data_IF_965233546246
#
_entry.id   IF_965233546246
#
_cell.length_a   1.000
_cell.length_b   1.000
_cell.length_c   1.000
_cell.angle_alpha   90.00
_cell.angle_beta   90.00
_cell.angle_gamma   90.00
#
_symmetry.space_group_name_H-M   'P 1'
#
loop_
_entity.id
_entity.type
_entity.pdbx_description
1 polymer ?
#
# COMPACT_ATOMS: atom_id res chain seq x y z
N UNK A 1 -37.95 9.12 10.20
CA UNK A 1 -38.01 8.05 9.07
C UNK A 1 -37.00 7.06 8.98
N UNK A 2 -36.34 5.91 9.35
CA UNK A 2 -35.92 5.66 8.96
C UNK A 2 -36.14 5.20 7.30
N UNK A 3 -35.49 5.40 6.35
CA UNK A 3 -36.03 4.89 5.38
C UNK A 3 -35.55 3.66 5.09
N UNK A 4 -36.28 2.64 4.55
CA UNK A 4 -35.56 1.41 3.94
C UNK A 4 -34.82 1.41 3.41
N UNK A 5 -33.53 1.09 4.06
CA UNK A 5 -32.53 0.84 2.72
C UNK A 5 -33.07 -0.38 1.62
N UNK A 6 -33.04 0.41 0.95
CA UNK A 6 -33.01 -0.86 -0.28
C UNK A 6 -32.13 -2.32 -0.39
N UNK A 7 -32.20 -3.43 -0.52
CA UNK A 7 -31.14 -4.32 -0.73
C UNK A 7 -29.93 -3.51 -1.33
N UNK A 8 -28.89 -4.24 -0.79
CA UNK A 8 -27.36 -3.11 -1.60
C UNK A 8 -27.39 -4.13 -3.09
N UNK A 9 -27.19 -2.97 -4.05
CA UNK A 9 -27.22 -3.38 -5.18
C UNK A 9 -25.53 -3.91 -5.76
N UNK A 10 -24.79 -3.35 -5.05
CA UNK A 10 -23.36 -3.82 -5.30
C UNK A 10 -22.48 -4.73 -3.65
N UNK A 11 -21.49 -5.77 -4.60
CA UNK A 11 -20.71 -5.67 -3.12
C UNK A 11 -19.39 -4.76 -3.68
N UNK A 12 -18.75 -4.23 -2.66
CA UNK A 12 -17.86 -2.89 -2.85
C UNK A 12 -16.49 -3.17 -2.20
N UNK A 13 -15.67 -3.56 -2.43
CA UNK A 13 -14.20 -3.64 -1.97
C UNK A 13 -13.57 -2.59 -2.37
N UNK A 14 -12.83 -2.16 -1.45
CA UNK A 14 -12.12 -0.77 -1.10
C UNK A 14 -10.22 -1.21 -0.80
N UNK A 15 -9.31 -0.95 -1.67
CA UNK A 15 -8.49 -1.14 -0.63
C UNK A 15 -7.99 0.54 -0.32
N UNK A 16 -7.91 1.07 0.41
CA UNK A 16 -7.06 2.14 0.78
C UNK A 16 -5.71 1.65 0.92
N UNK A 17 -4.93 1.48 0.11
CA UNK A 17 -3.71 1.68 0.65
C UNK A 17 -2.64 2.76 0.18
N UNK A 18 -1.36 2.81 1.30
CA UNK A 18 -0.29 3.48 1.66
C UNK A 18 0.08 4.63 0.29
N UNK A 19 -0.07 3.83 -1.08
CA UNK A 19 0.51 4.74 -2.18
C UNK A 19 -0.69 4.66 -3.07
N UNK A 20 -1.60 3.92 -3.12
CA UNK A 20 -3.16 4.03 -4.14
C UNK A 20 -4.40 3.31 -3.26
N UNK A 21 -5.23 4.12 -4.03
CA UNK A 21 -6.80 3.64 -3.35
C UNK A 21 -7.32 2.78 -4.33
N UNK A 22 -7.90 2.09 -4.28
CA UNK A 22 -8.34 1.00 -5.29
C UNK A 22 -9.70 0.62 -5.07
N UNK A 23 -10.90 0.59 -6.07
CA UNK A 23 -12.07 0.27 -5.78
C UNK A 23 -12.36 -1.16 -6.58
N UNK A 24 -13.35 -1.97 -6.16
CA UNK A 24 -13.40 -3.06 -7.11
C UNK A 24 -14.73 -3.30 -6.59
N UNK A 25 -16.26 -3.90 -7.80
CA UNK A 25 -17.30 -4.25 -7.13
C UNK A 25 -18.01 -5.10 -7.90
N UNK A 26 -18.52 -5.89 -7.59
CA UNK A 26 -19.37 -6.84 -8.51
C UNK A 26 -21.17 -6.73 -7.72
N UNK A 27 -22.04 -6.65 -9.12
CA UNK A 27 -23.24 -6.91 -9.01
C UNK A 27 -23.55 -8.07 -7.58
N UNK A 28 -24.35 -7.07 -6.94
CA UNK A 28 -25.38 -8.47 -5.71
C UNK A 28 -26.51 -9.48 -6.57
N UNK A 29 -26.76 -8.92 -7.62
CA UNK A 29 -28.07 -10.19 -8.08
C UNK A 29 -26.94 -11.10 -8.88
N UNK A 30 -25.97 -10.99 -9.52
CA UNK A 30 -25.07 -11.67 -10.26
C UNK A 30 -24.31 -12.59 -9.67
N UNK A 31 -24.30 -12.59 -8.48
CA UNK A 31 -23.24 -13.05 -7.44
C UNK A 31 -23.45 -14.55 -7.08
N UNK A 32 -24.73 -14.98 -7.53
CA UNK A 32 -25.37 -16.36 -7.48
C UNK A 32 -24.34 -16.81 -8.66
N UNK A 33 -24.16 -16.10 -10.19
CA UNK A 33 -23.21 -17.05 -10.60
C UNK A 33 -21.72 -16.90 -10.76
N UNK A 34 -21.62 -18.37 -10.90
CA UNK A 34 -19.75 -18.36 -10.74
C UNK A 34 -18.82 -17.50 -11.69
N UNK A 35 -19.31 -16.95 -12.72
CA UNK A 35 -18.73 -16.23 -13.30
C UNK A 35 -18.84 -14.61 -13.33
N UNK A 36 -19.48 -14.13 -12.01
CA UNK A 36 -19.38 -12.76 -11.07
C UNK A 36 -18.70 -12.27 -11.33
N UNK A 37 -18.35 -11.18 -12.38
CA UNK A 37 -17.29 -10.30 -12.55
C UNK A 37 -17.23 -9.63 -11.85
N UNK A 38 -15.69 -9.44 -11.33
CA UNK A 38 -15.26 -8.90 -9.82
C UNK A 38 -14.90 -7.69 -11.01
N UNK A 39 -15.59 -6.23 -11.36
CA UNK A 39 -15.26 -5.19 -11.78
C UNK A 39 -14.17 -4.16 -11.04
N UNK A 40 -13.61 -3.46 -11.68
CA UNK A 40 -12.05 -2.20 -11.08
C UNK A 40 -13.37 -0.91 -11.57
N UNK A 41 -13.73 -0.49 -10.79
CA UNK A 41 -14.35 0.97 -10.50
C UNK A 41 -13.23 1.80 -10.84
N UNK A 42 -13.50 2.70 -12.26
CA UNK A 42 -12.53 3.79 -12.96
C UNK A 42 -12.57 4.99 -11.94
N UNK A 43 -12.09 5.31 -11.03
CA UNK A 43 -12.08 6.83 -10.43
C UNK A 43 -12.21 7.82 -11.46
N UNK A 44 -12.61 8.86 -11.65
CA UNK A 44 -12.35 9.97 -12.24
C UNK A 44 -11.65 10.99 -11.47
N UNK A 45 -10.63 11.70 -12.06
CA UNK A 45 -9.84 12.17 -11.10
C UNK A 45 -9.00 13.30 -12.19
N UNK A 46 -8.46 14.50 -11.45
CA UNK A 46 -8.03 15.50 -12.06
C UNK A 46 -6.33 14.67 -12.76
N UNK A 47 -6.29 14.95 -14.02
CA UNK A 47 -4.97 13.94 -14.65
C UNK A 47 -4.05 15.44 -14.92
N UNK A 48 -4.62 16.61 -15.29
CA UNK A 48 -3.86 17.65 -15.78
C UNK A 48 -4.76 18.42 -15.04
N UNK A 49 -4.59 19.89 -14.82
CA UNK A 49 -5.39 20.97 -14.82
C UNK A 49 -6.63 21.12 -15.35
N UNK A 50 -7.77 21.26 -15.12
CA UNK A 50 -8.81 21.20 -15.61
C UNK A 50 -9.43 20.11 -16.60
N UNK A 51 -8.37 18.92 -16.42
CA UNK A 51 -8.78 17.40 -16.67
C UNK A 51 -9.08 17.03 -16.75
N UNK A 52 -10.28 15.68 -16.35
CA UNK A 52 -10.50 14.60 -16.19
C UNK A 52 -10.14 13.58 -16.55
N UNK A 53 -10.00 12.63 -15.73
CA UNK A 53 -9.80 11.07 -16.59
C UNK A 53 -9.94 9.98 -15.74
N UNK A 54 -10.59 9.30 -16.21
CA UNK A 54 -10.92 7.90 -15.51
C UNK A 54 -9.81 7.13 -15.44
N UNK A 55 -9.19 6.72 -13.67
CA UNK A 55 -7.83 5.29 -13.98
C UNK A 55 -8.74 4.32 -13.01
N UNK A 56 -8.35 3.11 -13.00
CA UNK A 56 -8.48 2.34 -11.51
C UNK A 56 -7.13 2.78 -10.70
N UNK A 57 -6.35 3.23 -10.53
CA UNK A 57 -5.58 3.23 -8.95
C UNK A 57 -6.07 4.98 -9.15
N UNK A 58 -6.52 5.32 -7.97
CA UNK A 58 -6.16 6.51 -6.80
C UNK A 58 -5.44 7.17 -6.64
N UNK A 59 -3.89 7.56 -7.34
CA UNK A 59 -3.26 7.80 -5.76
C UNK A 59 -3.53 8.29 -4.58
N UNK A 60 -2.96 7.61 -3.24
CA UNK A 60 -3.17 8.07 -1.90
C UNK A 60 -2.35 9.23 -1.45
N UNK A 61 -2.67 10.28 -2.46
CA UNK A 61 -2.24 11.73 -2.01
C UNK A 61 -2.70 12.79 -2.10
N UNK A 62 -2.41 13.74 -1.06
CA UNK A 62 -3.36 14.98 -0.69
C UNK A 62 -2.19 15.95 -1.22
N UNK A 63 -2.23 17.09 -1.90
CA UNK A 63 -1.22 17.93 -2.38
C UNK A 63 -1.98 19.36 -1.59
N UNK A 64 -1.62 20.12 -0.72
CA UNK A 64 -2.24 21.59 -0.01
C UNK A 64 -1.68 22.43 -1.26
N UNK A 65 -2.32 23.35 -2.29
CA UNK A 65 -1.88 24.32 -2.91
C UNK A 65 -1.36 25.53 -2.28
N UNK A 66 -0.45 26.63 -2.67
CA UNK A 66 -0.26 27.57 -2.58
C UNK A 66 -1.74 28.48 -2.73
N UNK A 67 -1.80 29.39 -2.19
CA UNK A 67 -2.42 30.60 -2.42
C UNK A 67 -2.38 31.09 -3.78
N UNK A 68 -3.76 31.07 -4.51
CA UNK A 68 -3.06 31.09 -6.09
C UNK A 68 -2.42 30.63 -7.08
N UNK A 69 -2.37 29.42 -6.47
CA UNK A 69 -1.37 28.50 -7.48
C UNK A 69 -2.02 28.30 -8.47
N UNK A 70 -3.15 27.55 -8.53
CA UNK A 70 -4.00 27.27 -9.27
C UNK A 70 -5.09 27.58 -9.46
N UNK A 71 -6.32 28.42 -10.77
CA UNK A 71 -7.35 28.95 -10.82
C UNK A 71 -8.04 28.08 -10.43
N UNK A 72 -9.51 28.65 -10.22
CA UNK A 72 -10.49 28.04 -9.85
C UNK A 72 -11.51 26.81 -10.70
N UNK A 73 -10.98 26.85 -11.74
CA UNK A 73 -11.23 26.05 -12.70
C UNK A 73 -10.62 24.92 -13.20
N UNK A 74 -9.26 25.39 -12.77
CA UNK A 74 -8.46 24.01 -12.53
C UNK A 74 -8.41 22.79 -11.94
N UNK A 75 -9.33 22.77 -10.75
CA UNK A 75 -10.22 22.21 -9.90
C UNK A 75 -11.29 21.46 -9.92
N UNK A 76 -11.81 21.72 -11.10
CA UNK A 76 -13.48 21.06 -11.68
C UNK A 76 -13.84 19.76 -11.56
N UNK A 77 -14.23 19.14 -10.80
CA UNK A 77 -14.76 17.67 -10.69
C UNK A 77 -16.13 17.86 -11.22
N UNK A 78 -16.19 16.57 -11.59
CA UNK A 78 -18.07 16.27 -12.08
C UNK A 78 -18.74 16.60 -10.42
N UNK A 79 -18.33 16.07 -9.72
CA UNK A 79 -19.24 16.22 -8.55
C UNK A 79 -18.63 17.53 -7.67
N UNK A 80 -18.65 18.37 -6.84
CA UNK A 80 -18.72 19.53 -5.65
C UNK A 80 -17.45 18.78 -5.03
N UNK A 81 -16.49 19.89 -5.35
CA UNK A 81 -15.54 19.69 -4.13
C UNK A 81 -15.94 19.78 -2.47
N UNK A 82 -15.97 18.80 -1.61
CA UNK A 82 -15.85 18.78 -0.35
C UNK A 82 -15.00 19.33 0.47
N UNK A 83 -13.71 19.52 0.13
CA UNK A 83 -12.44 19.65 0.90
C UNK A 83 -12.47 20.85 1.53
N UNK A 84 -12.47 21.68 2.50
CA UNK A 84 -12.76 22.97 2.95
C UNK A 84 -10.88 23.29 2.59
N UNK A 85 -9.74 22.79 2.60
CA UNK A 85 -8.84 23.32 2.27
C UNK A 85 -8.59 23.37 1.22
N UNK A 86 -9.65 22.93 0.28
CA UNK A 86 -9.05 23.22 -1.13
C UNK A 86 -7.98 21.83 -1.97
N UNK A 87 -7.94 20.95 -1.64
CA UNK A 87 -6.88 19.87 -1.11
C UNK A 87 -7.12 19.47 -2.73
N UNK A 88 -6.16 18.80 -3.46
CA UNK A 88 -5.86 18.41 -5.18
C UNK A 88 -5.44 16.69 -4.71
N UNK A 89 -6.16 16.06 -5.25
CA UNK A 89 -6.24 14.73 -4.90
C UNK A 89 -5.94 13.73 -5.77
N UNK A 90 -5.46 12.86 -6.01
CA UNK A 90 -4.97 11.56 -6.54
C UNK A 90 -3.86 12.30 -7.95
N UNK A 91 -3.93 11.78 -9.38
CA UNK A 91 -2.94 11.95 -10.39
C UNK A 91 -2.36 13.39 -10.27
N UNK A 92 -3.20 14.23 -10.34
CA UNK A 92 -2.56 15.52 -10.34
C UNK A 92 -2.07 16.07 -9.17
N UNK A 93 -2.38 15.41 -8.46
CA UNK A 93 -1.73 15.47 -6.60
C UNK A 93 -0.19 15.08 -6.74
N UNK A 94 -0.21 14.08 -7.41
CA UNK A 94 1.11 13.25 -7.64
C UNK A 94 1.69 14.05 -8.26
N UNK A 95 1.19 15.18 -9.82
CA UNK A 95 2.20 15.64 -10.57
C UNK A 95 2.54 17.04 -10.22
N UNK A 96 1.75 17.43 -8.94
CA UNK A 96 2.23 19.12 -8.20
C UNK A 96 3.01 18.34 -7.32
N UNK A 97 2.76 17.60 -6.44
CA UNK A 97 4.12 17.08 -5.21
C UNK A 97 5.43 16.33 -5.95
N UNK A 98 5.03 16.02 -7.15
CA UNK A 98 6.55 15.92 -7.58
C UNK A 98 7.14 17.48 -7.99
N UNK A 99 6.78 18.04 -8.13
CA UNK A 99 7.21 19.84 -8.03
C UNK A 99 7.56 20.48 -6.88
N UNK A 100 7.20 19.94 -5.71
CA UNK A 100 6.80 21.04 -4.95
C UNK A 100 6.23 19.75 -3.82
N UNK A 101 7.25 18.56 -2.86
CA UNK A 101 6.90 18.03 -2.29
C UNK A 101 6.35 18.38 -0.58
N UNK A 102 7.56 19.51 -0.62
CA UNK A 102 6.83 20.19 1.03
C UNK A 102 5.48 20.04 1.03
N UNK A 103 4.32 20.24 -0.02
CA UNK A 103 3.06 20.14 0.25
C UNK A 103 1.85 18.87 -0.18
N UNK A 104 3.00 17.98 -0.78
CA UNK A 104 2.24 16.90 -0.77
C UNK A 104 2.02 15.57 0.78
N UNK A 105 0.98 15.66 1.16
CA UNK A 105 0.65 14.70 2.08
C UNK A 105 0.76 13.10 1.40
N UNK A 106 1.68 12.44 1.75
CA UNK A 106 1.82 11.12 1.16
C UNK A 106 2.16 9.78 2.51
N UNK A 107 2.04 8.31 2.42
CA UNK A 107 2.05 7.38 3.42
C UNK A 107 1.08 7.67 4.25
N UNK A 108 0.05 8.01 4.05
CA UNK A 108 -1.14 8.83 5.70
C UNK A 108 -1.69 7.38 6.00
N UNK A 109 -1.52 6.20 5.56
CA UNK A 109 -1.72 4.64 6.28
C UNK A 109 -0.71 4.55 6.89
N UNK A 110 0.54 4.43 6.53
CA UNK A 110 1.99 4.55 7.42
C UNK A 110 1.46 5.40 8.75
N UNK A 111 1.64 6.39 8.66
CA UNK A 111 1.60 7.39 9.71
C UNK A 111 0.07 6.69 11.08
N UNK A 112 -0.96 6.59 10.51
CA UNK A 112 -1.68 6.28 11.00
C UNK A 112 -1.65 4.47 11.40
N UNK A 113 -0.77 3.90 11.12
CA UNK A 113 0.10 2.31 11.70
C UNK A 113 0.52 2.70 12.85
N UNK A 114 1.38 4.20 13.27
CA UNK A 114 2.33 4.36 13.76
C UNK A 114 1.46 4.50 15.19
N UNK A 115 1.64 3.64 16.53
CA UNK A 115 1.39 4.32 17.59
C UNK A 115 1.86 5.32 18.19
N UNK A 116 3.38 5.62 18.21
CA UNK A 116 4.27 6.47 18.68
C UNK A 116 3.83 7.73 18.39
N UNK A 117 2.82 8.77 17.48
CA UNK A 117 2.60 9.46 17.51
C UNK A 117 1.42 10.14 17.61
N UNK A 118 0.55 11.26 17.24
CA UNK A 118 -0.53 11.77 17.82
C UNK A 118 -1.42 12.04 16.06
N UNK A 119 -1.79 10.63 15.93
CA UNK A 119 -2.87 9.79 14.81
C UNK A 119 -3.92 10.90 14.61
N UNK A 120 -4.46 11.81 15.22
CA UNK A 120 -5.27 12.83 14.90
C UNK A 120 -5.32 14.13 15.15
N UNK A 121 -3.67 14.51 15.36
CA UNK A 121 -3.01 15.54 15.55
C UNK A 121 -3.21 16.37 13.88
N UNK A 122 -2.56 17.87 13.58
CA UNK A 122 -2.43 17.99 12.14
C UNK A 122 -0.74 18.23 12.00
N UNK A 123 -0.56 16.42 11.57
CA UNK A 123 0.99 16.25 11.57
C UNK A 123 1.63 16.38 10.27
N UNK A 124 0.57 16.39 9.27
CA UNK A 124 0.78 15.73 7.60
C UNK A 124 0.48 17.19 6.70
N UNK A 125 1.19 17.93 5.65
CA UNK A 125 2.24 16.82 5.14
C UNK A 125 3.57 17.15 6.29
N UNK A 126 4.52 16.00 6.73
CA UNK A 126 5.56 16.28 7.94
C UNK A 126 6.48 16.95 7.41
N UNK A 127 6.80 17.74 8.49
CA UNK A 127 7.98 19.05 8.75
C UNK A 127 7.74 19.98 7.53
N UNK A 128 6.09 20.73 6.84
CA UNK A 128 5.79 21.23 5.94
C UNK A 128 6.67 22.98 6.45
N UNK A 129 6.22 23.61 5.64
CA UNK A 129 6.74 25.20 5.88
C UNK A 129 5.33 25.76 6.89
N UNK A 130 5.08 26.79 7.72
CA UNK A 130 4.15 26.92 8.48
C UNK A 130 2.93 27.43 7.75
N UNK A 131 3.11 28.05 6.53
CA UNK A 131 1.86 28.36 5.80
C UNK A 131 1.22 27.50 4.65
N UNK A 132 1.82 26.27 4.98
CA UNK A 132 1.31 24.94 4.21
C UNK A 132 0.44 24.17 5.46
N UNK A 133 -1.00 24.55 5.01
CA UNK A 133 -2.07 23.62 5.98
C UNK A 133 -1.84 21.90 5.97
N UNK A 134 -2.07 21.88 7.58
CA UNK A 134 -1.73 20.69 7.81
C UNK A 134 -3.07 19.59 8.06
N UNK A 135 -2.86 18.37 8.02
CA UNK A 135 -4.40 17.40 8.41
C UNK A 135 -3.60 16.18 8.92
N UNK A 136 -4.65 15.21 10.10
CA UNK A 136 -4.12 14.55 10.69
C UNK A 136 -4.26 13.12 9.76
N UNK A 137 -3.39 12.11 9.86
CA UNK A 137 -3.92 10.95 9.51
C UNK A 137 -4.36 10.04 9.18
N UNK A 138 -5.87 10.87 9.89
CA UNK A 138 -7.09 10.27 9.94
C UNK A 138 -8.02 10.92 9.14
N UNK A 139 -7.63 11.88 9.44
CA UNK A 139 -7.90 12.97 7.90
C UNK A 139 -8.15 13.08 6.46
N UNK A 140 -6.80 12.86 6.25
CA UNK A 140 -5.89 12.76 4.47
C UNK A 140 -6.42 11.59 4.42
N UNK A 141 -6.50 9.98 5.06
CA UNK A 141 -7.42 8.59 4.98
C UNK A 141 -9.07 9.10 4.60
N UNK A 142 -9.51 10.00 5.47
CA UNK A 142 -10.64 10.08 5.55
C UNK A 142 -11.10 11.25 4.09
N UNK A 143 -10.25 11.38 3.31
CA UNK A 143 -10.41 12.67 2.11
C UNK A 143 -10.28 11.37 0.94
N UNK A 144 -9.57 10.74 0.66
CA UNK A 144 -9.27 9.52 -0.01
C UNK A 144 -10.31 8.67 0.32
N UNK A 145 -11.19 8.27 1.04
CA UNK A 145 -12.72 7.73 0.98
C UNK A 145 -13.73 8.08 0.78
N UNK A 146 -13.83 9.88 1.31
CA UNK A 146 -14.46 10.78 0.36
C UNK A 146 -14.92 11.18 -0.93
N UNK A 147 -13.68 11.09 -1.48
CA UNK A 147 -13.34 11.03 -2.77
C UNK A 147 -13.80 9.77 -3.46
N UNK A 148 -13.19 9.04 -3.15
CA UNK A 148 -14.12 7.36 -3.71
C UNK A 148 -15.41 7.78 -3.85
N UNK A 149 -16.39 7.87 -2.54
CA UNK A 149 -17.49 7.84 -2.20
C UNK A 149 -18.33 9.38 -2.92
N UNK A 150 -17.45 10.19 -3.40
CA UNK A 150 -18.23 11.60 -4.19
C UNK A 150 -18.16 10.89 -6.02
N UNK A 151 -17.27 9.95 -6.18
CA UNK A 151 -16.64 9.43 -7.50
C UNK A 151 -17.70 8.23 -8.10
N UNK A 152 -17.95 7.62 -7.19
CA UNK A 152 -18.83 6.60 -6.92
C UNK A 152 -20.41 7.09 -7.35
N UNK A 153 -20.79 7.77 -5.96
CA UNK A 153 -21.89 8.43 -5.95
C UNK A 153 -22.61 9.43 -7.26
N UNK A 154 -21.59 9.92 -8.29
CA UNK A 154 -21.79 10.36 -9.85
C UNK A 154 -22.02 9.36 -10.31
N UNK A 155 -20.81 8.16 -10.08
CA UNK A 155 -21.11 7.36 -11.26
C UNK A 155 -22.69 6.36 -11.05
N UNK A 156 -23.20 6.14 -10.07
CA UNK A 156 -24.00 5.66 -9.82
C UNK A 156 -25.04 6.26 -8.44
N UNK A 157 -25.57 7.30 -9.00
CA UNK A 157 -26.81 7.70 -8.14
C UNK A 157 -27.76 7.07 -7.62
N UNK A 158 -28.21 6.42 -8.55
CA UNK A 158 -29.44 5.28 -7.55
C UNK A 158 -28.56 4.57 -6.99
N UNK A 159 -27.58 3.93 -6.41
CA UNK A 159 -26.86 3.20 -5.42
C UNK A 159 -25.81 3.51 -4.91
N UNK A 160 -25.83 4.83 -4.04
CA UNK A 160 -24.78 5.41 -3.69
C UNK A 160 -24.44 4.30 -2.40
N UNK A 161 -22.96 4.78 -2.46
CA UNK A 161 -21.59 4.04 -2.00
C UNK A 161 -22.28 4.09 -0.40
N UNK A 162 -22.66 4.36 -0.10
CA UNK A 162 -22.52 4.25 1.59
C UNK A 162 -23.59 3.46 2.07
N UNK A 163 -24.97 2.96 0.77
CA UNK A 163 -26.05 2.00 0.61
C UNK A 163 -25.63 0.15 0.07
N UNK A 164 -23.98 0.45 -0.19
CA UNK A 164 -23.82 -0.83 -1.06
C UNK A 164 -22.92 -2.05 0.37
N UNK A 165 -22.95 -3.08 0.18
CA UNK A 165 -22.13 -3.46 0.98
C UNK A 165 -20.53 -3.57 0.98
N UNK A 166 -20.30 -2.68 2.15
CA UNK A 166 -18.47 -2.44 1.45
C UNK A 166 -17.40 -3.44 2.61
N UNK A 167 -16.40 -3.63 2.17
CA UNK A 167 -15.67 -4.44 2.69
C UNK A 167 -14.40 -3.34 2.04
N UNK A 168 -13.99 -2.67 3.08
CA UNK A 168 -12.81 -1.89 3.69
C UNK A 168 -11.17 -2.79 3.45
N UNK A 169 -10.16 -3.05 3.24
CA UNK A 169 -8.96 -3.47 3.32
C UNK A 169 -7.63 -3.04 4.48
N UNK A 170 -7.03 -3.22 5.46
CA UNK A 170 -6.20 -3.03 6.41
C UNK A 170 -5.07 -3.81 6.51
N UNK A 171 -4.06 -3.74 6.33
CA UNK A 171 -3.36 -4.25 7.12
C UNK A 171 -3.31 -5.77 8.07
N UNK A 172 -2.84 -6.48 7.89
CA UNK A 172 -3.28 -7.69 8.97
C UNK A 172 -2.43 -7.55 10.54
N UNK A 173 -1.63 -6.76 10.10
CA UNK A 173 -0.28 -5.85 10.99
C UNK A 173 -1.12 -4.49 12.55
N UNK A 174 -2.02 -4.08 11.45
CA UNK A 174 -2.90 -3.44 12.18
C UNK A 174 -3.19 -3.51 13.45
N UNK A 175 -2.76 -2.94 14.56
CA UNK A 175 -3.27 -3.09 15.73
C UNK A 175 -4.41 -2.39 16.23
N UNK A 176 -5.27 -2.52 17.38
CA UNK A 176 -6.36 -2.30 17.61
C UNK A 176 -6.93 -0.73 17.26
N UNK A 177 -6.06 0.12 17.67
CA UNK A 177 -6.00 2.08 17.53
C UNK A 177 -6.39 2.06 16.19
N UNK A 178 -5.53 1.56 15.31
CA UNK A 178 -5.26 1.88 13.71
C UNK A 178 -6.52 1.13 12.90
N UNK A 179 -7.13 0.38 13.68
CA UNK A 179 -8.39 -0.72 13.16
C UNK A 179 -9.50 0.37 13.62
N UNK A 180 -9.40 1.40 14.58
CA UNK A 180 -10.41 1.99 15.27
C UNK A 180 -10.22 3.28 14.47
N UNK A 181 -8.94 3.75 14.02
CA UNK A 181 -8.79 5.10 13.45
C UNK A 181 -9.30 4.69 11.94
N UNK A 182 -9.24 4.04 11.40
CA UNK A 182 -9.63 3.66 9.96
C UNK A 182 -11.00 3.30 9.77
N UNK A 183 -11.70 2.86 10.89
CA UNK A 183 -12.96 2.72 11.01
C UNK A 183 -13.34 4.50 10.92
N UNK A 184 -12.97 5.02 12.15
CA UNK A 184 -13.33 6.47 12.37
C UNK A 184 -12.84 7.37 10.56
N UNK A 185 -11.80 7.53 10.19
CA UNK A 185 -12.06 7.99 8.67
C UNK A 185 -12.82 7.36 8.15
N UNK A 186 -13.46 6.60 8.19
CA UNK A 186 -14.37 5.80 6.99
C UNK A 186 -15.45 6.91 7.47
N UNK A 187 -15.98 6.35 8.83
CA UNK A 187 -17.03 7.44 9.21
C UNK A 187 -16.74 8.62 8.54
N UNK A 188 -15.89 9.47 8.98
CA UNK A 188 -15.69 10.71 8.25
C UNK A 188 -16.24 11.24 6.79
N UNK A 189 -15.77 10.40 6.14
CA UNK A 189 -16.52 10.19 4.74
C UNK A 189 -17.03 9.70 4.18
N UNK A 190 -18.47 9.38 5.47
CA UNK A 190 -20.05 9.50 5.14
C UNK A 190 -19.83 7.86 4.84
N UNK A 191 -18.99 7.13 5.10
CA UNK A 191 -19.39 5.58 5.09
C UNK A 191 -19.15 4.79 6.57
N UNK A 192 -20.59 4.73 7.21
CA UNK A 192 -20.51 4.33 8.58
C UNK A 192 -20.71 2.96 9.02
N UNK A 193 -20.87 1.98 7.96
CA UNK A 193 -21.57 0.94 7.55
C UNK A 193 -20.18 -0.07 6.91
N UNK A 194 -19.46 -0.67 7.52
CA UNK A 194 -18.66 -1.43 5.87
C UNK A 194 -17.87 -2.86 7.52
N UNK A 195 -17.44 -3.73 6.55
CA UNK A 195 -16.47 -4.56 7.56
C UNK A 195 -14.80 -4.49 7.05
N UNK A 196 -13.74 -5.06 7.48
CA UNK A 196 -12.72 -5.15 7.65
C UNK A 196 -12.65 -6.26 7.15
N UNK A 197 -11.10 -6.40 5.93
CA UNK A 197 -10.49 -7.77 5.76
C UNK A 197 -9.08 -7.38 5.82
N UNK A 198 -8.31 -8.32 5.96
CA UNK A 198 -6.66 -7.62 6.16
C UNK A 198 -6.10 -8.17 4.95
N UNK A 199 -5.42 -7.33 4.35
CA UNK A 199 -4.69 -7.54 3.07
C UNK A 199 -3.96 -8.28 2.49
N UNK A 200 -3.53 -9.24 3.06
CA UNK A 200 -3.13 -10.53 2.69
C UNK A 200 -3.67 -11.83 2.54
N UNK A 201 -5.22 -11.60 3.56
CA UNK A 201 -6.09 -12.04 3.46
C UNK A 201 -6.92 -11.86 1.91
N UNK A 202 -7.18 -10.89 1.77
CA UNK A 202 -7.77 -9.93 0.54
C UNK A 202 -7.24 -10.65 -0.80
N UNK A 203 -5.94 -10.57 -0.76
CA UNK A 203 -4.96 -10.89 -2.34
C UNK A 203 -5.11 -12.43 -1.99
N UNK A 204 -5.32 -13.20 -1.37
CA UNK A 204 -5.56 -14.57 -1.36
C UNK A 204 -6.97 -15.03 -1.77
N UNK A 205 -8.22 -14.70 -1.36
CA UNK A 205 -9.36 -14.42 -2.11
C UNK A 205 -9.19 -14.13 -3.28
N UNK A 206 -8.45 -12.92 -3.97
CA UNK A 206 -8.54 -12.65 -5.13
C UNK A 206 -8.06 -13.91 -6.36
N UNK A 207 -6.67 -14.21 -5.26
CA UNK A 207 -6.39 -15.77 -6.23
C UNK A 207 -7.76 -16.84 -5.99
N UNK A 208 -7.74 -17.15 -4.95
CA UNK A 208 -8.88 -18.42 -5.30
C UNK A 208 -10.20 -17.80 -6.11
N UNK A 209 -10.77 -17.00 -6.07
CA UNK A 209 -11.19 -16.58 -7.08
C UNK A 209 -11.35 -16.12 -8.73
N UNK A 210 -10.14 -16.09 -9.09
CA UNK A 210 -9.53 -16.10 -10.22
C UNK A 210 -9.55 -17.03 -10.93
N UNK A 211 -8.93 -18.04 -9.64
CA UNK A 211 -8.07 -19.62 -9.88
C UNK A 211 -9.63 -20.60 -9.71
N UNK A 212 -10.70 -20.04 -9.57
CA UNK A 212 -11.54 -21.00 -8.82
C UNK A 212 -12.19 -22.26 -9.66
N UNK A 213 -12.02 -22.67 -10.76
CA UNK A 213 -12.91 -23.07 -11.77
C UNK A 213 -11.12 -24.39 -11.49
N UNK A 214 -10.11 -24.06 -11.32
CA UNK A 214 -8.76 -25.14 -11.59
C UNK A 214 -8.18 -24.82 -10.22
N UNK A 215 -8.95 -24.62 -8.99
CA UNK A 215 -8.05 -24.76 -7.74
C UNK A 215 -7.70 -25.78 -7.22
N UNK A 216 -8.37 -26.96 -7.59
CA UNK A 216 -7.96 -28.34 -7.07
C UNK A 216 -6.91 -28.78 -7.73
N UNK A 217 -6.67 -28.21 -8.98
CA UNK A 217 -4.99 -28.41 -9.72
C UNK A 217 -4.23 -27.90 -9.22
N UNK A 218 -4.59 -26.79 -9.05
CA UNK A 218 -3.35 -25.48 -8.37
C UNK A 218 -3.00 -26.21 -7.57
N UNK A 219 -3.64 -26.57 -6.20
CA UNK A 219 -3.57 -26.78 -5.12
C UNK A 219 -3.22 -28.27 -4.97
N UNK A 220 -3.08 -29.18 -5.66
CA UNK A 220 -2.97 -30.94 -5.53
C UNK A 220 -2.27 -31.21 -4.66
N UNK A 221 -0.65 -30.17 -4.79
CA UNK A 221 0.34 -30.95 -4.45
C UNK A 221 0.56 -29.64 -3.28
N UNK A 222 -0.16 -28.50 -2.86
CA UNK A 222 0.35 -27.96 -2.17
C UNK A 222 -0.19 -28.52 -0.21
N UNK A 223 -0.01 -28.41 0.68
CA UNK A 223 0.32 -28.70 1.84
C UNK A 223 0.25 -26.93 3.03
N UNK A 224 0.70 -26.36 2.53
CA UNK A 224 1.06 -24.88 3.26
C UNK A 224 1.61 -23.63 2.51
N UNK A 225 0.72 -22.91 2.62
CA UNK A 225 0.95 -21.67 1.31
C UNK A 225 0.94 -20.56 2.65
N UNK A 226 2.51 -19.95 2.09
CA UNK A 226 2.73 -18.22 2.76
C UNK A 226 2.37 -17.44 1.62
N UNK A 227 1.40 -16.41 2.32
CA UNK A 227 0.83 -15.56 1.78
C UNK A 227 2.00 -14.18 2.28
N UNK A 228 2.85 -13.74 1.36
CA UNK A 228 3.65 -12.42 1.95
C UNK A 228 3.14 -11.43 0.97
N UNK A 229 2.74 -10.16 2.09
CA UNK A 229 2.13 -8.53 1.09
C UNK A 229 3.70 -8.29 1.61
N UNK A 230 4.21 -7.24 1.03
CA UNK A 230 4.77 -6.14 1.07
C UNK A 230 4.74 -4.99 0.40
N UNK A 231 4.00 -4.17 1.11
CA UNK A 231 3.33 -2.99 0.15
C UNK A 231 4.60 -1.72 0.74
N UNK A 232 3.65 -0.83 0.79
CA UNK A 232 4.53 0.58 0.95
C UNK A 232 4.90 1.04 2.34
N UNK A 233 4.08 0.72 3.17
CA UNK A 233 4.39 0.68 4.73
C UNK A 233 4.80 -0.29 5.23
N UNK A 234 4.24 -1.07 5.39
CA UNK A 234 4.00 -2.95 6.23
C UNK A 234 4.11 -4.08 5.28
N UNK A 235 4.74 -4.63 5.98
CA UNK A 235 4.98 -6.33 5.59
C UNK A 235 4.45 -6.86 6.19
N UNK A 236 3.71 -7.95 5.57
CA UNK A 236 2.34 -8.80 6.22
C UNK A 236 2.70 -10.34 5.74
N UNK A 237 2.88 -11.34 6.71
CA UNK A 237 2.81 -12.87 6.37
C UNK A 237 1.69 -13.46 7.26
N UNK A 238 1.26 -14.42 6.38
CA UNK A 238 -0.32 -15.28 6.71
C UNK A 238 0.22 -16.94 6.46
N UNK A 239 0.37 -17.91 7.02
CA UNK A 239 0.50 -18.84 6.78
C UNK A 239 -1.34 -19.48 6.46
N UNK A 240 -1.49 -20.42 5.59
CA UNK A 240 -2.59 -21.23 5.30
C UNK A 240 -2.29 -22.87 4.96
N UNK A 241 -3.29 -23.29 5.39
CA UNK A 241 -2.88 -25.17 5.58
C UNK A 241 -3.94 -25.11 4.68
N UNK A 242 -3.64 -26.49 3.74
CA UNK A 242 -4.54 -26.81 2.58
C UNK A 242 -4.48 -28.33 2.53
N UNK A 243 -5.99 -28.40 3.45
CA UNK A 243 -6.45 -30.29 2.99
C UNK A 243 -7.55 -30.21 2.18
N UNK A 244 -7.84 -31.67 2.15
CA UNK A 244 -8.69 -31.90 0.97
C UNK A 244 -9.91 -32.65 1.63
N UNK A 245 -11.41 -32.09 1.25
CA UNK A 245 -12.58 -32.44 1.55
C UNK A 245 -12.45 -33.65 0.72
N UNK A 246 -13.75 -34.97 1.62
CA UNK A 246 -14.12 -36.08 0.55
C UNK A 246 -14.84 -35.52 -0.90
N UNK A 247 -15.25 -34.65 -0.94
CA UNK A 247 -15.53 -34.10 -2.57
C UNK A 247 -14.23 -33.86 -2.97
N UNK A 248 -13.10 -33.53 -2.60
CA UNK A 248 -11.67 -33.18 -3.44
C UNK A 248 -11.46 -32.09 -3.40
N UNK A 249 -12.63 -31.21 -2.94
CA UNK A 249 -12.03 -29.19 -2.89
C UNK A 249 -10.93 -29.05 -1.68
N UNK A 250 -10.50 -28.17 -2.13
CA UNK A 250 -9.61 -27.69 -1.00
C UNK A 250 -10.10 -27.20 -0.25
N UNK A 251 -9.97 -27.70 1.35
CA UNK A 251 -10.04 -27.04 2.90
C UNK A 251 -8.68 -25.84 2.88
N UNK A 252 -9.34 -24.41 2.81
CA UNK A 252 -8.44 -23.94 3.40
C UNK A 252 -8.18 -22.79 4.79
N UNK A 253 -7.52 -23.50 5.80
CA UNK A 253 -7.44 -22.80 7.32
C UNK A 253 -6.26 -21.96 7.31
N UNK A 254 -6.36 -20.48 7.64
CA UNK A 254 -5.64 -20.14 8.45
C UNK A 254 -5.05 -20.12 9.45
N UNK A 255 -3.90 -20.74 9.58
CA UNK A 255 -3.48 -21.38 10.61
C UNK A 255 -2.08 -20.29 11.94
N UNK A 256 -1.74 -19.48 10.96
CA UNK A 256 -0.81 -18.37 11.39
C UNK A 256 -1.13 -16.96 10.90
N UNK A 257 -0.35 -16.22 11.48
CA UNK A 257 -0.58 -14.54 11.23
C UNK A 257 0.81 -13.75 11.97
N UNK A 258 1.20 -13.20 10.92
CA UNK A 258 3.06 -12.27 11.54
C UNK A 258 2.29 -10.86 12.44
N UNK A 259 3.61 -10.80 13.24
CA UNK A 259 3.69 -9.90 13.69
C UNK A 259 3.57 -8.52 13.10
N UNK A 260 2.97 -7.27 13.74
CA UNK A 260 2.99 -5.97 12.89
C UNK A 260 4.12 -5.93 12.92
N UNK A 261 4.54 -6.14 11.50
CA UNK A 261 5.91 -5.35 10.65
C UNK A 261 5.55 -3.87 9.90
N UNK A 262 6.48 -2.85 10.47
CA UNK A 262 6.46 -1.47 10.15
C UNK A 262 7.45 -1.41 9.04
N UNK A 263 7.64 -2.16 8.06
CA UNK A 263 8.44 -2.09 7.06
C UNK A 263 8.17 -2.40 5.82
N UNK A 264 8.38 -1.72 5.07
CA UNK A 264 8.27 -1.78 3.63
C UNK A 264 8.70 -0.79 2.65
N UNK A 265 8.08 -0.56 0.90
CA UNK A 265 8.95 0.10 0.43
C UNK A 265 9.22 1.68 1.01
N UNK A 266 8.54 2.29 2.07
CA UNK A 266 9.03 3.67 2.32
C UNK A 266 10.24 3.41 2.97
N UNK A 267 10.64 2.08 4.29
CA UNK A 267 11.78 2.19 4.43
C UNK A 267 12.98 2.19 3.42
N UNK A 268 12.37 1.85 2.48
CA UNK A 268 13.61 1.46 1.23
C UNK A 268 13.96 2.84 0.67
N UNK A 269 13.10 3.62 0.35
CA UNK A 269 12.79 5.31 -0.14
C UNK A 269 13.78 5.94 1.12
N UNK A 270 13.54 5.84 2.31
CA UNK A 270 14.39 6.47 3.23
C UNK A 270 15.61 5.95 3.46
N UNK A 271 16.13 4.73 3.28
CA UNK A 271 17.24 4.14 3.15
C UNK A 271 18.08 5.16 2.16
N UNK A 272 17.63 4.93 0.79
CA UNK A 272 18.29 5.40 -0.11
C UNK A 272 18.43 7.41 -0.06
N UNK A 273 16.97 7.70 0.49
CA UNK A 273 17.41 8.87 1.01
C UNK A 273 18.29 9.49 1.87
N UNK A 274 18.49 9.00 2.47
CA UNK A 274 19.84 9.01 3.89
C UNK A 274 21.51 8.66 3.01
N UNK A 275 21.60 8.32 2.23
CA UNK A 275 23.05 7.36 1.10
C UNK A 275 23.02 9.15 -0.07
N UNK A 276 21.94 9.01 -0.84
CA UNK A 276 21.82 10.61 -1.22
C UNK A 276 22.34 11.87 -0.29
N UNK A 277 21.13 12.02 0.68
CA UNK A 277 21.71 12.76 1.37
C UNK A 277 23.56 13.16 2.28
N UNK A 278 23.85 11.91 2.46
CA UNK A 278 25.36 11.86 2.82
C UNK A 278 26.02 12.44 1.49
N UNK A 279 25.96 11.71 0.26
CA UNK A 279 26.24 12.51 -1.06
C UNK A 279 26.43 14.17 -1.34
N UNK A 280 25.24 14.35 -1.41
CA UNK A 280 25.21 15.73 -1.30
C UNK A 280 25.34 16.59 -0.23
N UNK A 281 26.09 16.47 0.88
CA UNK A 281 26.98 16.89 2.55
C UNK A 281 28.16 16.82 2.06
N UNK A 282 29.19 15.93 0.93
CA UNK A 282 30.00 15.65 1.27
C UNK A 282 31.03 16.93 -0.04
N UNK A 283 29.81 17.01 -0.93
CA UNK A 283 30.30 18.45 -1.84
C UNK A 283 30.06 19.42 -1.10
N UNK A 284 30.06 19.98 0.16
CA UNK A 284 29.34 21.23 0.47
C UNK A 284 30.39 20.95 1.59
N UNK A 285 30.87 22.23 2.03
CA UNK A 285 31.68 23.00 3.53
C UNK A 285 30.69 23.14 4.25
N UNK A 286 30.73 22.12 5.51
CA UNK A 286 30.10 22.42 6.54
C UNK A 286 29.07 21.12 7.12
N UNK A 287 28.85 20.21 6.21
CA UNK A 287 27.77 18.81 6.81
C UNK A 287 26.51 19.00 6.85
N UNK A 288 25.53 19.33 5.95
CA UNK A 288 24.10 19.92 5.44
C UNK A 288 23.37 18.26 5.78
N UNK A 289 22.84 18.49 7.09
CA UNK A 289 21.46 18.08 7.56
C UNK A 289 20.35 18.80 7.11
N UNK A 290 19.26 17.90 6.32
CA UNK A 290 17.98 18.55 5.79
C UNK A 290 17.01 18.66 7.12
N UNK A 291 16.59 19.60 6.58
CA UNK A 291 15.06 19.65 7.29
C UNK A 291 14.29 18.59 7.25
N UNK A 292 13.21 18.28 8.11
CA UNK A 292 12.20 17.20 7.89
C UNK A 292 11.36 17.47 6.26
N UNK A 293 11.18 18.76 6.26
CA UNK A 293 10.45 18.75 4.89
C UNK A 293 11.46 18.17 3.69
N UNK A 294 12.52 19.05 3.36
CA UNK A 294 13.58 18.35 2.54
C UNK A 294 13.97 17.13 2.59
N UNK A 295 13.99 16.25 3.74
CA UNK A 295 14.22 15.34 3.64
C UNK A 295 12.87 14.24 3.08
N UNK A 296 11.38 14.70 3.19
CA UNK A 296 10.51 14.06 2.96
C UNK A 296 10.28 14.25 1.33
N UNK A 297 10.82 15.53 0.74
CA UNK A 297 10.90 15.99 -0.79
C UNK A 297 12.32 14.51 -1.27
N UNK A 298 13.50 14.57 -0.35
CA UNK A 298 14.10 13.61 -1.07
C UNK A 298 13.99 12.05 -0.76
N UNK A 299 12.80 11.59 -0.38
CA UNK A 299 12.36 10.82 0.22
C UNK A 299 11.39 9.55 -1.28
N UNK A 300 10.61 11.00 -1.57
CA UNK A 300 9.81 10.71 -2.82
C UNK A 300 10.48 10.66 -3.95
N UNK A 301 11.59 11.04 -4.62
CA UNK A 301 12.49 11.15 -5.63
C UNK A 301 13.55 10.20 -5.21
N UNK A 302 14.28 9.45 -4.53
CA UNK A 302 14.38 8.25 -4.67
C UNK A 302 13.67 7.22 -4.43
N UNK A 303 12.12 7.23 -4.13
CA UNK A 303 11.08 6.28 -4.34
C UNK A 303 11.39 5.86 -6.01
N UNK A 304 10.80 7.17 -7.30
CA UNK A 304 10.79 7.27 -8.59
C UNK A 304 12.13 6.60 -8.85
N UNK A 305 13.22 6.57 -8.22
CA UNK A 305 14.65 6.33 -8.38
C UNK A 305 14.67 4.69 -8.52
N UNK A 306 14.32 4.12 -7.02
CA UNK A 306 13.97 3.15 -7.07
C UNK A 306 13.14 2.39 -7.92
N UNK A 307 11.90 2.59 -7.76
CA UNK A 307 10.54 2.21 -8.97
C UNK A 307 11.82 1.49 -10.14
N UNK A 308 12.32 2.99 -10.76
CA UNK A 308 12.75 2.79 -11.80
C UNK A 308 13.66 1.74 -12.24
N UNK A 309 15.08 1.65 -10.89
CA UNK A 309 15.96 1.11 -11.33
C UNK A 309 15.50 -0.37 -11.50
N UNK A 310 14.51 -1.08 -10.67
CA UNK A 310 14.31 -1.70 -9.97
C UNK A 310 13.39 -2.80 -11.18
N UNK A 311 12.81 -1.37 -12.21
CA UNK A 311 12.04 -2.35 -13.09
C UNK A 311 12.68 -3.06 -14.34
N UNK A 312 11.81 -3.52 -15.25
CA UNK A 312 12.07 -4.47 -15.86
C UNK A 312 12.46 -3.34 -17.22
N UNK A 313 13.78 -3.99 -18.09
CA UNK A 313 15.12 -2.62 -18.68
C UNK A 313 14.72 -1.46 -18.05
N UNK A 314 15.21 -1.72 -17.24
CA UNK A 314 15.99 -0.37 -16.01
C UNK A 314 17.28 0.32 -16.72
N UNK A 315 17.33 1.45 -16.77
CA UNK A 315 18.88 2.44 -16.71
C UNK A 315 19.64 1.46 -15.96
N UNK A 316 21.10 1.95 -16.41
CA UNK A 316 22.40 1.29 -15.64
C UNK A 316 22.56 2.57 -14.70
N UNK A 317 21.61 4.13 -15.02
CA UNK A 317 22.22 5.18 -13.48
C UNK A 317 20.86 5.68 -13.87
N UNK A 318 20.47 6.50 -12.89
CA UNK A 318 19.48 8.03 -13.00
C UNK A 318 19.81 8.78 -11.68
N UNK A 319 19.27 9.91 -12.08
CA UNK A 319 19.62 11.19 -10.53
C UNK A 319 18.70 11.37 -10.32
N UNK A 320 18.73 11.80 -8.94
CA UNK A 320 18.26 12.21 -8.12
C UNK A 320 18.75 13.74 -7.59
N UNK A 321 17.96 14.76 -8.09
CA UNK A 321 17.89 15.89 -7.93
C UNK A 321 16.75 16.41 -6.82
N UNK A 322 17.44 17.21 -5.62
CA UNK A 322 17.20 18.15 -4.81
C UNK A 322 17.27 19.46 -5.29
N UNK A 323 16.17 20.53 -5.37
CA UNK A 323 16.16 21.69 -5.42
C UNK A 323 17.12 22.60 -4.36
N UNK A 324 17.44 23.50 -4.89
CA UNK A 324 17.91 24.68 -3.47
C UNK A 324 16.82 25.34 -2.74
N UNK A 325 17.16 26.08 -1.79
CA UNK A 325 16.00 26.45 -1.10
C UNK A 325 16.25 27.84 -0.35
N UNK A 326 14.92 29.13 -1.01
CA UNK A 326 15.67 30.37 -0.42
C UNK A 326 15.92 31.37 -1.83
N UNK A 327 16.55 32.11 -1.15
CA UNK A 327 17.10 33.15 -2.12
C UNK A 327 18.25 32.56 -2.77
N UNK A 328 18.96 31.41 -3.03
CA UNK A 328 19.64 30.53 -3.41
C UNK A 328 19.05 29.77 -4.72
N UNK A 329 17.76 29.79 -5.38
CA UNK A 329 17.36 28.89 -6.43
C UNK A 329 17.82 29.29 -7.23
N UNK A 330 18.55 30.05 -8.00
CA UNK A 330 19.23 30.29 -9.14
C UNK A 330 20.67 29.59 -9.15
N UNK A 331 21.06 28.85 -8.65
CA UNK A 331 22.15 27.50 -9.21
C UNK A 331 21.99 26.91 -7.43
N UNK A 332 21.35 26.82 -6.76
CA UNK A 332 21.29 25.85 -5.40
C UNK A 332 20.57 24.39 -5.31
N UNK A 333 20.80 23.72 -6.77
CA UNK A 333 20.28 22.37 -7.27
C UNK A 333 21.48 21.34 -6.99
N UNK A 334 20.81 20.17 -6.38
CA UNK A 334 22.49 19.35 -5.92
C UNK A 334 21.57 17.90 -6.50
N UNK A 335 22.16 17.30 -7.68
CA UNK A 335 22.13 16.24 -8.09
C UNK A 335 23.02 14.80 -7.61
N UNK A 336 22.39 13.75 -7.36
CA UNK A 336 23.37 12.65 -7.13
C UNK A 336 22.81 11.22 -7.90
N UNK A 337 23.91 10.89 -9.00
CA UNK A 337 23.65 9.74 -9.48
C UNK A 337 23.45 8.85 -8.30
N UNK A 338 22.39 7.26 -9.09
CA UNK A 338 22.32 6.70 -8.19
C UNK A 338 22.33 5.46 -9.54
N UNK A 339 23.34 4.38 -9.16
CA UNK A 339 23.55 3.54 -10.06
C UNK A 339 22.87 1.74 -9.56
N UNK A 340 22.19 1.33 -10.77
CA UNK A 340 21.18 0.23 -10.71
C UNK A 340 21.70 -1.11 -9.59
N UNK A 341 23.24 -1.11 -9.83
CA UNK A 341 23.67 -2.14 -8.91
C UNK A 341 23.83 -1.87 -7.64
N UNK A 342 24.16 -0.46 -7.44
CA UNK A 342 24.03 -0.06 -5.95
C UNK A 342 22.71 0.06 -5.13
N UNK A 343 21.18 0.49 -6.14
CA UNK A 343 20.44 0.20 -5.39
C UNK A 343 19.77 -1.21 -5.09
N UNK A 344 19.86 -2.27 -6.19
CA UNK A 344 19.88 -3.83 -6.16
C UNK A 344 20.68 -4.22 -4.86
N UNK A 345 22.55 -3.36 -4.71
CA UNK A 345 22.71 -3.68 -3.24
C UNK A 345 22.00 -3.25 -1.82
N UNK A 346 21.70 -2.37 -2.11
CA UNK A 346 20.83 -0.93 -1.08
C UNK A 346 19.80 -2.03 -0.53
N UNK A 347 18.72 -1.63 -1.35
CA UNK A 347 17.19 -2.77 -1.78
C UNK A 347 17.24 -4.14 -1.33
N UNK A 348 17.87 -4.90 -2.28
CA UNK A 348 17.57 -6.34 -2.61
C UNK A 348 18.99 -7.07 -1.00
N UNK A 349 20.11 -6.54 -1.31
CA UNK A 349 20.43 -7.20 -0.27
C UNK A 349 20.56 -6.86 0.65
N UNK A 350 19.80 -5.48 1.59
CA UNK A 350 19.60 -5.20 2.44
C UNK A 350 18.38 -5.15 3.39
N UNK A 351 16.92 -5.25 2.74
CA UNK A 351 16.04 -5.82 3.25
C UNK A 351 15.59 -7.16 2.88
N UNK A 352 16.03 -8.05 1.69
CA UNK A 352 15.88 -9.55 1.70
C UNK A 352 17.36 -9.86 1.47
N UNK A 353 18.33 -9.77 2.40
CA UNK A 353 19.56 -10.93 2.83
C UNK A 353 19.02 -12.09 2.58
N UNK A 354 20.50 -12.89 1.90
CA UNK A 354 20.27 -14.24 1.95
C UNK A 354 20.86 -14.56 3.41
N UNK A 355 19.93 -15.12 4.26
CA UNK A 355 19.87 -15.70 5.71
C UNK A 355 19.81 -17.05 6.00
N UNK A 356 20.25 -17.98 6.90
CA UNK A 356 19.80 -19.05 7.46
C UNK A 356 18.51 -19.46 7.87
N UNK A 357 17.25 -20.15 8.16
CA UNK A 357 16.23 -20.50 8.95
C UNK A 357 16.43 -20.26 10.25
N UNK A 358 18.00 -20.31 11.06
CA UNK A 358 18.42 -19.96 12.00
C UNK A 358 18.46 -18.30 12.46
N UNK A 359 18.80 -17.50 11.69
CA UNK A 359 18.73 -16.21 11.06
C UNK A 359 18.15 -15.06 12.00
N UNK A 360 17.28 -15.16 13.10
CA UNK A 360 16.28 -14.70 13.85
C UNK A 360 15.91 -13.19 13.59
N UNK A 361 15.18 -12.19 13.70
CA UNK A 361 15.08 -10.58 13.66
C UNK A 361 15.51 -10.12 14.78
N UNK A 362 16.68 -9.18 14.81
CA UNK A 362 17.50 -8.77 15.96
C UNK A 362 16.13 -8.30 17.16
N UNK A 363 16.67 -8.19 18.24
CA UNK A 363 15.69 -7.85 19.27
C UNK A 363 16.59 -6.47 19.86
N UNK A 364 16.63 -5.05 19.72
CA UNK A 364 17.18 -4.08 20.07
C UNK A 364 16.30 -3.06 21.34
N UNK A 365 17.18 -2.41 22.36
CA UNK A 365 16.12 -1.33 22.60
C UNK A 365 16.21 -0.29 21.14
N UNK A 366 14.92 0.76 21.11
CA UNK A 366 14.01 0.97 20.63
C UNK A 366 15.52 1.94 19.47
N UNK A 367 15.88 1.91 18.29
CA UNK A 367 16.59 2.53 16.72
C UNK A 367 16.18 4.20 17.76
N UNK A 368 17.42 5.02 17.25
CA UNK A 368 17.29 6.70 17.46
C UNK A 368 16.08 6.68 16.81
N UNK A 369 15.36 7.65 17.03
CA UNK A 369 13.83 8.31 16.82
C UNK A 369 14.56 9.63 16.32
N UNK A 370 14.88 9.60 14.65
CA UNK A 370 15.24 10.50 14.05
C UNK A 370 14.21 10.22 13.02
N UNK A 371 13.04 11.73 13.11
CA UNK A 371 12.44 12.17 11.71
C UNK A 371 11.02 11.39 11.90
N UNK A 372 10.63 10.99 12.61
CA UNK A 372 9.34 10.92 13.55
C UNK A 372 8.56 9.19 12.88
N UNK A 373 9.04 8.66 11.69
CA UNK A 373 8.77 7.32 11.84
C UNK A 373 9.26 6.12 12.35
N UNK A 374 9.24 5.63 13.21
CA UNK A 374 9.75 4.77 14.05
C UNK A 374 10.59 3.30 13.32
N UNK A 375 11.58 3.28 12.60
CA UNK A 375 11.45 2.34 11.44
C UNK A 375 12.02 0.97 11.96
N UNK A 376 11.74 -0.21 11.53
CA UNK A 376 12.24 -1.52 12.09
C UNK A 376 13.69 -1.35 12.35
N UNK A 377 13.89 -2.06 13.77
CA UNK A 377 15.43 -1.66 14.11
C UNK A 377 16.19 -2.91 13.23
N UNK A 378 15.59 -3.98 12.64
CA UNK A 378 16.20 -4.80 11.52
C UNK A 378 15.11 -4.39 10.41
N UNK A 379 16.12 -4.14 9.06
CA UNK A 379 15.25 -3.72 8.08
C UNK A 379 15.08 -4.89 7.41
N UNK A 380 16.07 -6.29 7.92
CA UNK A 380 16.18 -7.32 6.80
C UNK A 380 14.45 -8.57 7.08
N UNK A 381 13.58 -7.90 6.09
CA UNK A 381 12.38 -9.08 6.13
C UNK A 381 12.52 -10.14 6.24
N UNK A 382 13.59 -10.57 5.52
CA UNK A 382 13.65 -12.13 5.73
C UNK A 382 14.38 -12.83 6.71
N UNK A 383 15.21 -12.20 7.77
CA UNK A 383 15.25 -12.24 8.94
C UNK A 383 13.30 -12.47 9.79
N UNK A 384 12.63 -11.55 9.90
CA UNK A 384 11.89 -11.51 10.56
C UNK A 384 10.24 -12.65 9.76
N UNK A 385 10.97 -13.01 8.50
CA UNK A 385 10.18 -14.26 7.88
C UNK A 385 10.39 -15.31 8.57
N UNK A 386 11.68 -15.50 8.97
CA UNK A 386 12.40 -16.51 9.74
C UNK A 386 12.03 -16.98 11.01
N UNK A 387 11.83 -15.72 11.56
CA UNK A 387 11.24 -15.20 12.74
C UNK A 387 10.12 -16.03 13.21
N UNK A 388 8.92 -15.66 11.90
CA UNK A 388 7.94 -15.56 12.17
C UNK A 388 7.67 -17.48 11.77
N UNK A 389 8.43 -18.04 11.22
CA UNK A 389 8.39 -19.42 10.41
C UNK A 389 8.59 -20.20 11.69
N UNK A 390 9.67 -19.74 12.56
CA UNK A 390 10.44 -20.53 13.79
C UNK A 390 8.99 -20.28 14.58
N UNK A 391 8.03 -18.89 14.65
CA UNK A 391 7.18 -19.24 15.85
C UNK A 391 6.07 -20.29 15.67
N UNK A 392 5.89 -20.14 14.25
CA UNK A 392 4.79 -21.23 14.14
C UNK A 392 4.81 -22.62 13.71
N UNK A 393 5.33 -23.57 14.50
CA UNK A 393 6.18 -24.83 14.06
C UNK A 393 5.11 -25.94 13.49
N UNK A 394 5.85 -26.34 12.75
CA UNK A 394 5.53 -27.59 11.23
C UNK A 394 6.15 -27.20 10.30
N UNK A 395 5.58 -28.02 9.16
CA UNK A 395 6.63 -27.82 7.71
C UNK A 395 6.40 -26.45 6.88
N UNK A 396 7.53 -25.82 7.06
CA UNK A 396 7.94 -24.98 6.06
C UNK A 396 7.05 -24.60 4.78
N UNK A 397 6.50 -23.37 4.42
CA UNK A 397 5.27 -23.26 2.99
C UNK A 397 6.04 -23.83 1.98
N UNK A 398 5.35 -25.07 1.25
CA UNK A 398 5.70 -25.15 0.07
C UNK A 398 5.58 -24.83 -1.25
N UNK A 399 4.39 -23.64 -0.90
CA UNK A 399 3.48 -22.77 -1.79
C UNK A 399 3.71 -21.41 -1.45
N UNK A 400 3.63 -20.53 -2.22
CA UNK A 400 4.28 -18.94 -1.94
C UNK A 400 3.34 -18.22 -3.03
N UNK A 401 2.93 -17.38 -2.43
CA UNK A 401 1.98 -16.22 -2.75
C UNK A 401 2.63 -15.02 -2.52
N UNK A 402 2.84 -14.14 -3.97
CA UNK A 402 3.43 -12.53 -3.30
C UNK A 402 2.14 -11.57 -3.53
N UNK A 403 2.57 -10.32 -2.62
CA UNK A 403 1.52 -9.45 -2.84
C UNK A 403 2.35 -8.39 -2.27
N UNK A 404 1.84 -7.07 -2.68
CA UNK A 404 2.26 -5.69 -2.69
C UNK A 404 3.24 -5.20 -3.61
N UNK A 405 3.49 -3.72 -3.47
CA UNK A 405 3.64 -2.95 -4.70
C UNK A 405 5.23 -3.33 -4.78
N UNK A 406 6.16 -3.58 -3.82
CA UNK A 406 7.40 -4.03 -3.83
C UNK A 406 7.82 -4.82 -4.68
N UNK A 407 6.99 -6.64 -4.83
CA UNK A 407 7.11 -7.71 -5.91
C UNK A 407 7.06 -7.47 -7.02
N UNK A 408 6.99 -5.97 -7.43
CA UNK A 408 6.75 -5.37 -8.98
C UNK A 408 8.62 -5.22 -9.10
N UNK A 409 9.17 -5.32 -8.05
CA UNK A 409 10.80 -5.69 -8.51
C UNK A 409 10.97 -7.16 -8.78
N UNK A 410 11.39 -7.75 -9.87
CA UNK A 410 11.61 -9.52 -10.00
C UNK A 410 12.64 -9.55 -9.19
N UNK A 411 13.74 -8.79 -8.67
CA UNK A 411 14.87 -9.24 -7.88
C UNK A 411 14.43 -9.18 -6.50
N UNK A 412 13.64 -9.16 -6.03
CA UNK A 412 12.45 -8.39 -4.54
C UNK A 412 12.14 -10.25 -4.48
N UNK A 413 11.42 -10.12 -5.47
CA UNK A 413 10.01 -11.52 -5.79
C UNK A 413 11.27 -12.84 -5.57
N UNK A 414 12.33 -12.97 -6.77
CA UNK A 414 13.40 -14.00 -6.86
C UNK A 414 13.91 -14.18 -5.25
N UNK A 415 14.58 -13.01 -5.20
CA UNK A 415 15.23 -13.40 -3.67
C UNK A 415 14.34 -14.30 -2.42
N UNK A 416 13.37 -13.55 -2.42
CA UNK A 416 12.43 -14.21 -1.14
C UNK A 416 12.26 -15.62 -1.81
N UNK A 417 11.60 -15.93 -2.93
CA UNK A 417 11.41 -17.02 -3.04
C UNK A 417 12.56 -17.95 -3.33
N UNK A 418 13.99 -17.88 -3.77
CA UNK A 418 15.17 -18.44 -3.68
C UNK A 418 15.41 -18.54 -2.08
N UNK A 419 14.89 -17.94 -1.11
CA UNK A 419 15.34 -17.53 0.03
C UNK A 419 14.26 -19.18 0.90
N UNK A 420 13.74 -19.19 0.84
CA UNK A 420 12.49 -20.32 1.02
C UNK A 420 12.80 -21.26 0.58
N UNK A 421 12.95 -21.23 -1.05
CA UNK A 421 13.41 -22.77 -1.41
C UNK A 421 14.87 -23.43 -0.81
N UNK A 422 16.09 -22.46 -0.74
CA UNK A 422 16.77 -22.98 0.48
C UNK A 422 16.34 -23.38 1.40
N UNK A 423 15.78 -22.22 2.37
CA UNK A 423 15.42 -23.06 3.93
C UNK A 423 14.80 -24.37 3.28
N UNK A 424 13.57 -24.69 2.86
CA UNK A 424 13.20 -26.22 2.66
C UNK A 424 14.14 -26.88 1.79
N UNK A 425 15.12 -26.72 1.25
CA UNK A 425 16.00 -27.83 0.60
C UNK A 425 15.15 -28.61 -0.99
N UNK A 426 14.09 -27.63 -1.31
CA UNK A 426 12.89 -28.20 -2.13
C UNK A 426 12.35 -26.95 -3.24
N UNK A 427 12.35 -27.28 -4.36
CA UNK A 427 11.21 -26.07 -4.96
C UNK A 427 10.37 -25.82 -4.49
N UNK A 428 9.67 -24.38 -4.74
CA UNK A 428 8.66 -23.25 -3.97
C UNK A 428 7.58 -23.82 -5.13
N UNK A 429 6.26 -24.06 -4.87
CA UNK A 429 5.61 -23.54 -5.81
C UNK A 429 5.08 -22.24 -5.53
N UNK A 430 4.82 -21.51 -6.83
CA UNK A 430 4.45 -19.74 -6.60
C UNK A 430 3.33 -19.85 -7.29
N UNK A 431 2.20 -18.90 -6.97
CA UNK A 431 0.92 -18.70 -7.03
C UNK A 431 1.30 -17.28 -7.86
N UNK A 432 0.63 -17.35 -9.09
CA UNK A 432 1.03 -15.59 -9.76
C UNK A 432 -0.36 -14.87 -9.44
N UNK A 433 0.28 -13.61 -9.02
CA UNK A 433 -0.52 -12.63 -9.08
C UNK A 433 -0.03 -11.68 -9.82
N UNK A 434 -1.00 -11.64 -10.69
CA UNK A 434 -0.84 -10.92 -11.96
C UNK A 434 -1.09 -9.25 -12.10
N UNK A 435 -1.83 -9.05 -11.07
CA UNK A 435 -1.56 -7.42 -10.87
C UNK A 435 -1.47 -7.38 -9.56
N UNK A 436 -0.97 -6.77 -8.61
CA UNK A 436 -0.99 -7.10 -6.83
C UNK A 436 -1.19 -5.41 -6.85
N UNK A 437 -1.11 -4.49 -7.26
CA UNK A 437 -1.87 -3.17 -7.32
C UNK A 437 -3.22 -3.30 -6.80
N UNK A 438 -4.47 -4.20 -7.63
CA UNK A 438 -5.81 -4.37 -7.80
C UNK A 438 -5.99 -5.74 -6.95
N UNK A 439 -5.33 -6.85 -6.73
CA UNK A 439 -5.30 -8.10 -5.97
C UNK A 439 -5.97 -7.88 -4.80
N UNK A 440 -5.88 -6.55 -4.09
CA UNK A 440 -6.21 -6.67 -3.14
C UNK A 440 -8.10 -6.13 -2.51
N UNK A 441 -8.29 -5.19 -3.66
CA UNK A 441 -9.36 -4.75 -3.31
C UNK A 441 -10.69 -5.76 -4.15
N UNK A 442 -10.04 -6.54 -5.57
CA UNK A 442 -11.16 -7.56 -5.70
C UNK A 442 -11.29 -8.76 -4.59
N UNK A 443 -10.06 -9.07 -3.85
CA UNK A 443 -10.14 -10.17 -3.01
C UNK A 443 -10.78 -9.34 -1.80
N UNK A 444 -11.05 -8.21 -2.13
CA UNK A 444 -12.24 -7.40 -1.09
C UNK A 444 -13.50 -7.90 -0.96
N UNK A 445 -14.02 -8.10 -2.87
CA UNK A 445 -15.40 -8.25 -2.93
C UNK A 445 -15.98 -9.91 -2.52
N UNK A 446 -14.11 -10.68 -3.54
CA UNK A 446 -14.37 -12.12 -3.62
C UNK A 446 -14.52 -12.56 -1.80
N UNK A 447 -14.17 -11.85 -0.50
CA UNK A 447 -14.34 -11.94 0.41
C UNK A 447 -15.73 -11.87 0.81
N UNK A 448 -16.73 -10.88 0.44
CA UNK A 448 -17.93 -10.70 0.78
C UNK A 448 -19.08 -11.61 0.09
N UNK A 449 -18.40 -12.08 -1.26
CA UNK A 449 -19.18 -13.25 -2.13
C UNK A 449 -18.73 -14.84 -1.16
N UNK A 450 -17.31 -14.79 -0.73
CA UNK A 450 -17.34 -15.85 -0.09
C UNK A 450 -18.38 -16.20 1.54
N UNK A 451 -18.41 -15.28 1.92
CA UNK A 451 -19.20 -14.84 3.30
C UNK A 451 -20.59 -15.24 2.51
N UNK A 452 -21.22 -15.17 1.19
CA UNK A 452 -22.79 -15.58 1.33
C UNK A 452 -22.78 -16.96 0.86
N UNK A 453 -21.29 -17.69 0.69
CA UNK A 453 -21.62 -18.97 0.28
C UNK A 453 -21.18 -18.90 -1.37
N UNK A 454 -20.79 -17.46 -1.95
CA UNK A 454 -20.43 -17.78 -3.56
C UNK A 454 -19.44 -17.80 -3.72
N UNK A 455 -18.48 -17.81 -2.91
CA UNK A 455 -16.92 -18.12 -3.19
C UNK A 455 -16.31 -18.42 -2.80
N UNK A 456 -15.14 -19.62 -2.83
CA UNK A 456 -13.91 -20.26 -2.06
C UNK A 456 -14.30 -19.77 -0.59
N UNK A 457 -14.09 -20.33 0.76
CA UNK A 457 -13.83 -19.62 1.89
C UNK A 457 -13.06 -20.13 2.56
N UNK A 458 -11.92 -19.33 3.32
CA UNK A 458 -11.18 -19.79 4.15
C UNK A 458 -11.57 -19.84 5.62
N UNK A 459 -11.40 -21.03 5.97
CA UNK A 459 -11.98 -21.61 7.63
C UNK A 459 -11.39 -20.70 8.44
#
# INVERSE_FOLDING_TARGET
>A
MRSAAGKPAFLVGIDLGTTNTVVAYANAADAADAQAGIELFAIEQLVAPGEVGARPLLPSLRYHPAAGELAAGDLQLPWPQQDPEHAVLGALARQLGAQVPGRLVSSAKSWLSHANVDRQAPILPWGADADVARVSPVAASASYLAYVRAAWDHRFPHAPLAQQELVLTIPASFDEGARALTLEAARMAGLPALRLVEEPQAAFYDFLQRRRATLRADLADTRRILVCDVGGGTTDFSLIDVAFGDDGEPQLTRSSVGNHLILGGDNMDLALAHLVETRMAQGSEGGMKLSAARLSQLMERCRAAKELLLSSGAPETTSVTLLGAGSRLIGGSRSVDLAREEVAAMVVDGFFPKVALGDTAKKGRAGIVEFGLPYAQDAAITRHLASFLQQHAGALPDTLLLNGGVFRADALARRLAETLAHWRGAPLTILHNDNPDVAVARGAVAYALARRGQAPRIG
#
